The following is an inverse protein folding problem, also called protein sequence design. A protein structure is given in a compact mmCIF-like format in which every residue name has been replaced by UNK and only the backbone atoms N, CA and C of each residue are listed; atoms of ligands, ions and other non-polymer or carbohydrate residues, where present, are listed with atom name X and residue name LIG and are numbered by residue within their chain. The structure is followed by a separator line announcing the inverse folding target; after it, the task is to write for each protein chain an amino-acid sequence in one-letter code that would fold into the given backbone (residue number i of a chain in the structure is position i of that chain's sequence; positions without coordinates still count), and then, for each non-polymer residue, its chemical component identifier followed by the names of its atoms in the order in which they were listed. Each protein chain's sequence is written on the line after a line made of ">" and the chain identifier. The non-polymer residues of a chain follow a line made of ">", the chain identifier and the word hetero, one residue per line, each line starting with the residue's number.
data_IF_824332952694
#
_entry.id   IF_824332952694
#
_cell.length_a   1.000
_cell.length_b   1.000
_cell.length_c   1.000
_cell.angle_alpha   90.00
_cell.angle_beta   90.00
_cell.angle_gamma   90.00
#
_symmetry.space_group_name_H-M   'P 1'
#
loop_
_entity.id
_entity.type
_entity.pdbx_description
1 polymer ?
#
# COMPACT_ATOMS: atom_id res chain seq x y z
N UNK A 1 11.65 19.20 -0.95
CA UNK A 1 11.65 20.00 -0.11
C UNK A 1 10.23 21.28 0.14
N UNK A 2 11.26 22.46 -0.57
CA UNK A 2 9.78 23.40 -0.73
C UNK A 2 8.16 22.63 -0.89
N UNK A 3 8.10 21.77 -2.04
CA UNK A 3 6.76 20.93 -1.92
C UNK A 3 6.24 20.17 -0.59
N UNK A 4 7.18 19.25 -0.18
CA UNK A 4 6.98 19.02 1.00
C UNK A 4 6.71 20.01 2.19
N UNK A 5 7.03 21.24 2.22
CA UNK A 5 6.48 21.94 3.35
C UNK A 5 5.50 22.78 3.26
N UNK A 6 5.16 23.19 2.31
CA UNK A 6 3.71 23.71 1.36
C UNK A 6 2.83 22.83 1.72
N UNK A 7 2.83 21.07 1.26
CA UNK A 7 1.97 20.30 1.51
C UNK A 7 1.67 20.06 2.68
N UNK A 8 2.28 20.05 3.73
CA UNK A 8 2.00 19.57 5.29
C UNK A 8 1.44 20.76 5.82
N UNK A 9 2.06 22.05 5.53
CA UNK A 9 1.69 23.26 6.29
C UNK A 9 0.21 23.69 6.50
N UNK A 10 -0.63 23.10 6.02
CA UNK A 10 -2.15 22.96 6.38
C UNK A 10 -2.37 22.28 7.15
N UNK A 11 -1.74 21.26 7.83
CA UNK A 11 -1.61 19.99 8.88
C UNK A 11 -0.75 20.97 10.22
N UNK A 12 -0.39 21.79 9.56
CA UNK A 12 0.76 22.24 11.20
C UNK A 12 0.08 23.49 11.73
N UNK A 13 0.21 23.13 13.17
CA UNK A 13 -0.58 24.65 13.75
C UNK A 13 0.28 26.29 13.84
N UNK A 14 -0.08 27.12 13.78
CA UNK A 14 0.54 28.29 13.56
C UNK A 14 2.00 28.18 14.30
N UNK A 15 2.16 27.64 14.96
CA UNK A 15 3.43 27.89 15.90
C UNK A 15 4.39 26.47 15.57
N UNK A 16 4.22 25.84 14.95
CA UNK A 16 4.41 24.19 14.14
C UNK A 16 5.82 24.62 13.29
N UNK A 17 6.88 24.57 13.32
CA UNK A 17 7.97 24.74 11.98
C UNK A 17 8.60 23.47 12.03
N UNK A 18 8.85 23.30 10.64
CA UNK A 18 9.15 22.18 9.73
C UNK A 18 10.88 22.12 10.11
N UNK A 19 11.48 21.51 10.98
CA UNK A 19 12.46 21.52 11.50
C UNK A 19 13.62 20.42 10.35
N UNK A 20 13.49 19.48 9.98
CA UNK A 20 14.06 17.99 8.74
C UNK A 20 12.95 17.89 8.26
N UNK A 21 13.57 17.63 6.71
CA UNK A 21 13.13 16.61 5.68
C UNK A 21 14.36 15.79 5.55
N UNK A 22 13.43 14.23 6.05
CA UNK A 22 14.67 13.48 5.23
C UNK A 22 13.77 12.03 4.36
N UNK A 23 14.36 11.80 3.33
CA UNK A 23 14.18 10.86 2.85
C UNK A 23 14.10 9.65 3.20
N UNK A 24 13.11 8.93 2.96
CA UNK A 24 13.38 7.20 3.47
C UNK A 24 12.97 6.43 2.07
N UNK A 25 13.53 5.24 2.06
CA UNK A 25 13.26 3.81 1.19
C UNK A 25 11.87 4.04 0.68
N UNK A 26 11.70 3.53 -0.77
CA UNK A 26 9.96 2.75 -0.96
C UNK A 26 10.39 2.41 -2.17
N UNK A 27 9.75 1.72 -2.39
CA UNK A 27 9.41 1.00 -4.40
C UNK A 27 8.21 1.44 -5.10
N UNK A 28 7.37 1.96 -4.34
CA UNK A 28 6.13 2.82 -5.32
C UNK A 28 6.00 4.26 -5.42
N UNK A 29 6.50 4.64 -3.83
CA UNK A 29 6.10 5.68 -3.22
C UNK A 29 7.39 6.53 -3.25
N UNK A 30 7.47 7.69 -2.94
CA UNK A 30 8.49 8.64 -2.47
C UNK A 30 8.17 8.52 -0.96
N UNK A 31 8.56 8.26 0.47
CA UNK A 31 8.75 8.61 1.29
C UNK A 31 9.65 9.45 1.94
N UNK A 32 9.17 10.33 2.80
CA UNK A 32 10.11 11.38 3.45
C UNK A 32 9.59 11.44 5.39
N UNK A 33 10.69 11.66 6.07
CA UNK A 33 10.57 11.33 7.17
C UNK A 33 10.16 13.38 7.65
N UNK A 34 9.37 13.70 8.11
CA UNK A 34 9.05 15.15 8.17
C UNK A 34 9.17 15.60 9.90
N UNK A 35 10.27 15.92 10.75
CA UNK A 35 10.17 16.52 12.12
C UNK A 35 10.18 17.61 11.95
N UNK A 36 8.62 18.30 12.79
CA UNK A 36 8.75 19.56 13.42
C UNK A 36 9.10 19.41 14.74
N UNK A 37 8.79 20.99 15.15
CA UNK A 37 9.00 21.28 16.54
C UNK A 37 7.97 20.73 17.79
N UNK A 38 7.32 19.72 17.29
CA UNK A 38 6.24 19.07 18.19
C UNK A 38 5.86 17.98 17.83
N UNK A 39 6.04 17.04 16.14
CA UNK A 39 5.40 16.45 15.86
C UNK A 39 6.69 15.76 14.84
N UNK A 40 6.48 14.17 14.62
CA UNK A 40 6.79 13.70 13.18
C UNK A 40 5.97 13.13 12.32
N UNK A 41 6.31 13.18 11.25
CA UNK A 41 5.03 12.92 9.82
C UNK A 41 5.76 12.03 9.05
N UNK A 42 4.88 10.79 8.45
CA UNK A 42 5.57 10.29 7.02
C UNK A 42 4.59 10.83 6.05
N UNK A 43 5.57 11.68 4.95
CA UNK A 43 5.07 11.97 3.64
C UNK A 43 5.22 11.01 2.84
N UNK A 44 4.03 10.69 1.88
CA UNK A 44 4.23 9.43 0.92
C UNK A 44 4.29 10.31 -0.07
N UNK A 45 4.68 10.29 -1.23
CA UNK A 45 4.36 10.70 -2.51
C UNK A 45 4.18 9.89 -3.52
N UNK A 46 3.17 9.41 -4.42
CA UNK A 46 2.69 8.51 -5.04
C UNK A 46 3.37 8.46 -6.18
N UNK A 47 4.20 7.41 -6.18
CA UNK A 47 4.74 6.91 -7.61
C UNK A 47 5.01 7.44 -9.37
N UNK A 48 5.14 7.75 -9.79
CA UNK A 48 4.31 8.31 -11.41
C UNK A 48 4.31 6.71 -11.73
N UNK A 49 3.02 6.53 -12.11
CA UNK A 49 2.22 5.41 -12.96
C UNK A 49 1.97 4.33 -11.96
N UNK A 50 1.92 4.63 -10.99
CA UNK A 50 1.41 3.65 -9.91
C UNK A 50 -0.25 3.50 -9.95
N UNK A 51 -0.39 5.00 -10.11
CA UNK A 51 -2.35 5.02 -10.38
C UNK A 51 -2.95 3.42 -11.77
N UNK A 52 -1.97 3.45 -12.64
CA UNK A 52 -2.47 2.04 -13.59
C UNK A 52 -2.20 0.86 -12.76
N UNK A 53 -1.89 0.95 -11.22
CA UNK A 53 -1.59 -0.57 -10.85
C UNK A 53 -2.42 -0.51 -9.27
N UNK A 54 -2.26 0.92 -8.75
CA UNK A 54 -3.09 0.67 -7.52
C UNK A 54 -4.17 1.93 -7.47
N UNK A 55 -5.16 1.41 -7.55
CA UNK A 55 -6.73 1.91 -6.97
C UNK A 55 -6.74 2.83 -5.84
N UNK A 56 -6.39 3.76 -5.80
CA UNK A 56 -6.07 4.72 -4.60
C UNK A 56 -7.68 5.37 -3.76
N UNK A 57 -9.17 5.41 -5.19
CA UNK A 57 -10.39 5.71 -4.62
C UNK A 57 -10.55 4.50 -3.32
N UNK A 58 -10.13 3.10 -3.63
CA UNK A 58 -10.19 2.01 -2.96
C UNK A 58 -9.49 1.75 -2.13
N UNK A 59 -8.11 2.25 -1.99
CA UNK A 59 -7.36 2.43 -0.71
C UNK A 59 -7.68 3.64 0.71
N UNK A 60 -8.65 4.76 -0.49
CA UNK A 60 -8.91 5.86 0.79
C UNK A 60 -10.14 5.01 1.38
N UNK A 61 -10.93 4.74 0.25
CA UNK A 61 -11.85 4.47 1.00
C UNK A 61 -11.54 2.82 1.88
N UNK A 62 -11.02 1.83 2.19
CA UNK A 62 -10.86 0.91 3.06
C UNK A 62 -9.91 1.45 4.08
N UNK A 63 -8.96 2.34 4.09
CA UNK A 63 -8.44 2.64 5.26
C UNK A 63 -9.52 3.66 6.29
N UNK A 64 -10.59 3.97 5.50
CA UNK A 64 -11.31 4.44 6.39
C UNK A 64 -12.41 3.69 6.90
N UNK A 65 -12.41 2.73 6.30
CA UNK A 65 -13.55 1.60 6.77
C UNK A 65 -13.31 0.58 8.01
N UNK A 66 -11.47 0.61 8.07
CA UNK A 66 -10.91 0.11 8.84
C UNK A 66 -10.69 0.76 10.17
N UNK A 67 -10.77 2.14 10.09
CA UNK A 67 -10.64 3.21 10.99
C UNK A 67 -10.22 2.57 12.49
N UNK A 68 -11.77 2.59 12.72
CA UNK A 68 -12.13 1.88 14.21
C UNK A 68 -11.82 0.53 14.65
N UNK A 69 -11.22 -0.06 13.29
CA UNK A 69 -10.45 -1.64 14.14
C UNK A 69 -8.78 -0.80 14.85
N UNK A 70 -8.80 0.16 14.71
CA UNK A 70 -7.04 0.61 15.37
C UNK A 70 -6.00 -0.02 14.71
N UNK A 71 -6.19 -0.62 13.66
CA UNK A 71 -4.71 -1.70 13.47
C UNK A 71 -3.92 -0.88 12.21
N UNK A 72 -4.19 0.28 12.08
CA UNK A 72 -3.31 1.30 11.32
C UNK A 72 -3.08 2.23 12.08
N UNK A 73 -2.08 2.88 11.69
CA UNK A 73 -1.69 4.66 11.89
C UNK A 73 -2.66 5.86 11.63
N UNK A 74 -2.74 6.77 12.20
CA UNK A 74 -3.48 7.39 11.66
C UNK A 74 -2.75 8.23 10.44
N UNK A 75 -3.70 8.82 9.75
CA UNK A 75 -4.00 9.30 8.29
C UNK A 75 -4.36 10.80 8.81
N UNK A 76 -3.31 11.38 8.77
CA UNK A 76 -3.66 12.77 8.44
C UNK A 76 -3.89 13.36 7.01
N UNK A 77 -3.88 12.89 6.33
CA UNK A 77 -3.64 13.43 4.63
C UNK A 77 -3.94 12.76 3.84
N UNK A 78 -4.92 12.29 2.82
CA UNK A 78 -5.03 11.02 1.95
C UNK A 78 -5.76 12.44 0.52
N UNK A 79 -5.05 13.12 -0.36
CA UNK A 79 -5.13 13.50 -1.16
C UNK A 79 -4.78 12.59 -2.58
N UNK A 80 -5.93 12.85 -3.29
CA UNK A 80 -5.11 11.84 -4.45
C UNK A 80 -5.27 12.33 -5.57
N UNK A 81 -5.65 13.84 -5.50
CA UNK A 81 -5.80 14.85 -6.80
C UNK A 81 -3.59 15.05 -6.74
N UNK A 82 -3.59 15.68 -5.49
CA UNK A 82 -2.17 15.98 -5.24
C UNK A 82 -0.90 15.04 -5.48
N UNK A 83 -1.59 13.75 -5.01
CA UNK A 83 -0.69 12.41 -5.28
C UNK A 83 -0.14 12.01 -3.60
N UNK A 84 -0.35 12.65 -2.96
CA UNK A 84 -0.02 12.50 -1.51
C UNK A 84 -0.30 11.83 -0.51
N UNK A 85 0.08 11.37 0.45
CA UNK A 85 -0.75 11.00 2.04
C UNK A 85 0.72 11.08 2.98
N UNK A 86 -0.04 11.78 3.90
CA UNK A 86 0.71 11.78 5.38
C UNK A 86 0.29 10.96 6.59
N UNK A 87 0.98 10.57 7.28
CA UNK A 87 0.87 9.54 7.99
C UNK A 87 1.45 9.74 9.27
N UNK A 88 0.69 9.43 10.57
CA UNK A 88 1.86 9.35 11.41
C UNK A 88 3.01 8.81 11.45
N UNK A 89 3.92 9.04 11.91
CA UNK A 89 5.72 8.52 11.98
C UNK A 89 5.09 7.60 13.63
N UNK A 90 5.84 6.16 13.67
CA UNK A 90 5.82 5.35 14.12
C UNK A 90 7.44 4.82 15.09
N UNK A 91 7.77 5.47 16.03
CA UNK A 91 9.22 5.20 16.42
C UNK A 91 9.58 3.61 16.78
N UNK A 92 11.08 3.53 15.85
CA UNK A 92 11.30 2.51 16.60
C UNK A 92 10.55 1.22 15.46
N UNK A 93 9.56 1.53 14.78
CA UNK A 93 8.92 0.34 13.74
C UNK A 93 9.67 -0.32 13.01
N UNK A 94 9.62 -1.54 13.21
CA UNK A 94 10.50 -2.48 12.48
C UNK A 94 9.74 -3.44 11.33
N UNK A 95 10.42 -3.25 10.16
CA UNK A 95 9.82 -3.92 8.84
C UNK A 95 9.98 -5.10 9.04
N UNK A 96 9.18 -6.27 8.76
CA UNK A 96 8.98 -7.35 9.14
C UNK A 96 9.65 -8.22 7.73
N UNK A 97 10.25 -9.16 8.16
CA UNK A 97 11.27 -9.91 6.62
C UNK A 97 11.16 -11.50 7.14
N UNK A 98 11.78 -12.08 6.08
CA UNK A 98 11.27 -13.89 6.26
C UNK A 98 11.68 -14.59 7.13
N UNK A 99 13.05 -13.65 8.44
CA UNK A 99 13.81 -14.52 9.06
C UNK A 99 13.02 -13.50 10.57
N UNK A 100 12.53 -12.47 10.88
CA UNK A 100 11.75 -12.15 11.97
C UNK A 100 9.84 -12.12 12.06
N UNK A 101 9.79 -12.71 10.64
CA UNK A 101 8.23 -13.13 10.65
C UNK A 101 7.82 -14.35 11.31
N UNK A 102 9.08 -15.36 11.69
CA UNK A 102 8.86 -15.93 12.01
C UNK A 102 8.27 -16.05 13.81
N UNK A 103 9.38 -15.03 14.36
CA UNK A 103 9.28 -14.80 15.28
C UNK A 103 8.35 -13.58 16.03
N UNK A 104 7.09 -13.31 14.95
CA UNK A 104 6.41 -12.41 15.56
C UNK A 104 4.85 -13.05 15.09
N UNK A 105 4.90 -13.85 14.79
CA UNK A 105 3.52 -14.53 14.15
C UNK A 105 2.23 -14.62 14.75
N UNK A 106 2.40 -14.60 15.94
CA UNK A 106 1.70 -14.96 17.54
C UNK A 106 1.58 -13.21 17.50
N UNK A 107 1.82 -12.28 17.55
CA UNK A 107 1.34 -10.67 17.51
C UNK A 107 0.75 -10.23 15.87
N UNK A 108 1.02 -11.00 14.71
CA UNK A 108 0.53 -10.74 13.48
C UNK A 108 -0.74 -11.46 13.17
N UNK A 109 -0.89 -12.73 13.67
CA UNK A 109 -2.16 -13.71 13.68
C UNK A 109 -3.61 -12.74 13.86
N UNK A 110 -3.17 -12.64 15.54
CA UNK A 110 -4.87 -12.02 16.03
C UNK A 110 -4.95 -10.42 15.01
N UNK A 111 -3.81 -9.76 14.55
CA UNK A 111 -4.32 -8.59 13.47
C UNK A 111 -5.17 -8.72 12.27
N UNK A 112 -4.63 -9.89 11.78
CA UNK A 112 -5.19 -10.75 10.81
C UNK A 112 -6.71 -10.88 10.66
N UNK A 113 -6.74 -12.02 11.95
CA UNK A 113 -7.88 -12.72 12.55
C UNK A 113 -8.75 -11.22 12.85
N UNK A 114 -8.27 -10.19 13.28
CA UNK A 114 -9.14 -8.94 13.82
C UNK A 114 -10.23 -8.50 12.72
N UNK A 115 -9.48 -8.13 11.71
CA UNK A 115 -9.84 -8.02 10.04
C UNK A 115 -10.66 -8.43 9.22
N UNK A 116 -10.53 -10.08 9.55
CA UNK A 116 -11.20 -11.15 8.73
C UNK A 116 -12.41 -11.68 9.43
N UNK A 117 -12.80 -11.04 10.96
CA UNK A 117 -13.89 -11.50 11.82
C UNK A 117 -14.16 -10.18 11.72
N UNK A 118 -14.24 -8.80 11.23
CA UNK A 118 -14.78 -7.53 11.29
C UNK A 118 -16.05 -7.43 10.53
N UNK A 119 -16.33 -8.19 9.94
CA UNK A 119 -17.58 -8.83 8.77
C UNK A 119 -17.72 -6.84 8.12
N UNK A 120 -16.64 -6.63 7.95
CA UNK A 120 -16.08 -5.38 6.74
C UNK A 120 -15.61 -5.76 5.66
N UNK A 121 -16.95 -5.55 4.43
CA UNK A 121 -16.05 -5.43 2.82
C UNK A 121 -15.37 -4.45 2.35
N UNK A 122 -14.38 -4.88 2.55
CA UNK A 122 -13.42 -3.93 1.56
C UNK A 122 -13.83 -3.76 -0.13
N UNK A 123 -13.52 -2.65 -0.60
CA UNK A 123 -13.34 -2.49 -1.94
C UNK A 123 -12.14 -2.50 -2.54
N UNK A 124 -12.24 -3.40 -3.97
CA UNK A 124 -11.50 -4.18 -4.37
C UNK A 124 -11.52 -5.45 -4.37
N UNK A 125 -11.35 -6.17 -5.84
CA UNK A 125 -10.84 -8.06 -5.69
C UNK A 125 -8.92 -7.92 -5.90
N UNK A 126 -8.74 -8.82 -5.58
CA UNK A 126 -7.19 -9.50 -5.88
C UNK A 126 -7.84 -10.22 -6.19
N UNK A 127 -7.71 -10.57 -7.97
CA UNK A 127 -8.25 -11.63 -8.84
C UNK A 127 -6.49 -12.41 -9.55
N UNK A 128 -5.12 -12.52 -8.90
CA UNK A 128 -4.45 -13.05 -9.97
C UNK A 128 -4.34 -13.19 -11.10
N UNK A 129 -4.99 -13.87 -12.07
CA UNK A 129 -4.82 -14.03 -13.26
C UNK A 129 -5.34 -12.43 -13.96
N UNK A 130 -6.45 -11.95 -13.41
CA UNK A 130 -6.99 -10.60 -13.92
C UNK A 130 -5.57 -9.91 -13.94
N UNK A 131 -4.82 -9.54 -12.89
CA UNK A 131 -3.66 -9.10 -12.34
C UNK A 131 -3.06 -9.35 -13.31
N UNK A 132 -2.57 -10.56 -13.74
CA UNK A 132 -1.47 -11.04 -14.74
C UNK A 132 -1.78 -10.52 -15.83
N UNK A 133 -2.91 -10.54 -16.68
CA UNK A 133 -3.54 -9.45 -17.72
C UNK A 133 -2.97 -8.47 -17.71
N UNK A 134 -3.68 -7.68 -16.64
CA UNK A 134 -3.59 -6.22 -16.29
C UNK A 134 -1.87 -5.72 -16.36
N UNK A 135 -0.81 -6.20 -15.87
CA UNK A 135 0.61 -6.09 -15.69
C UNK A 135 1.08 -6.32 -17.24
N UNK A 136 0.56 -7.58 -17.77
CA UNK A 136 0.98 -7.30 -19.50
C UNK A 136 0.33 -6.42 -20.46
N UNK A 137 -0.95 -6.36 -20.12
CA UNK A 137 -0.93 -4.60 -20.71
C UNK A 137 -0.39 -3.40 -20.48
N UNK A 138 0.25 -3.60 -19.36
CA UNK A 138 1.23 -2.05 -19.37
C UNK A 138 2.88 -2.77 -19.84
N UNK A 139 3.14 -3.35 -20.26
CA UNK A 139 4.73 -3.73 -21.08
C UNK A 139 4.59 -3.43 -22.36
N UNK A 140 5.50 -2.71 -22.93
CA UNK A 140 5.55 -2.00 -24.01
C UNK A 140 6.02 -2.95 -24.92
N UNK A 141 6.54 -3.37 -25.62
CA UNK A 141 7.37 -4.25 -26.34
C UNK A 141 6.83 -6.18 -26.19
N UNK A 142 8.07 -6.75 -26.80
CA UNK A 142 7.88 -7.95 -26.16
C UNK A 142 8.34 -8.85 -24.51
N UNK A 143 7.71 -9.27 -24.39
CA UNK A 143 8.45 -9.61 -23.13
C UNK A 143 9.54 -11.10 -23.49
N UNK A 144 10.43 -10.52 -23.10
CA UNK A 144 11.52 -11.28 -23.54
C UNK A 144 12.55 -12.63 -22.24
N UNK A 145 11.34 -12.55 -21.08
CA UNK A 145 11.66 -13.63 -20.37
C UNK A 145 11.78 -15.12 -21.48
N UNK A 146 12.33 -15.56 -20.73
CA UNK A 146 12.42 -17.41 -21.33
C UNK A 146 11.50 -18.09 -21.06
N UNK A 147 11.09 -18.76 -21.59
CA UNK A 147 9.43 -19.89 -21.55
C UNK A 147 8.50 -19.09 -21.30
N UNK A 148 8.64 -17.59 -21.20
CA UNK A 148 7.05 -16.53 -20.74
C UNK A 148 5.99 -17.40 -21.02
N UNK A 149 5.79 -17.49 -22.79
CA UNK A 149 4.96 -17.98 -22.92
C UNK A 149 4.44 -19.76 -22.53
N UNK A 150 5.26 -20.61 -22.34
CA UNK A 150 4.81 -21.56 -21.71
C UNK A 150 4.64 -21.73 -20.44
N UNK A 151 4.89 -20.88 -19.48
CA UNK A 151 4.81 -20.62 -18.07
C UNK A 151 3.53 -19.90 -18.47
N UNK A 152 2.92 -19.01 -18.80
CA UNK A 152 1.51 -18.44 -18.85
C UNK A 152 0.96 -19.28 -19.34
N UNK A 153 0.95 -19.94 -20.17
CA UNK A 153 -0.04 -21.29 -20.58
C UNK A 153 -0.47 -22.18 -19.38
N UNK A 154 0.77 -22.47 -18.89
CA UNK A 154 0.11 -23.17 -17.54
C UNK A 154 -0.15 -22.40 -16.42
N UNK A 155 -0.47 -21.66 -16.24
CA UNK A 155 -1.12 -21.16 -15.27
C UNK A 155 -1.92 -20.57 -15.61
N UNK A 156 -2.46 -20.05 -16.83
CA UNK A 156 -4.20 -20.04 -17.00
C UNK A 156 -4.75 -21.13 -17.12
N UNK A 157 -3.95 -22.66 -17.60
CA UNK A 157 -4.60 -23.66 -17.51
C UNK A 157 -4.77 -24.37 -15.96
N UNK A 158 -4.29 -24.20 -14.71
CA UNK A 158 -4.11 -23.63 -13.58
C UNK A 158 -5.86 -23.23 -13.09
N UNK A 159 -5.82 -22.06 -13.72
CA UNK A 159 -6.85 -21.01 -13.36
C UNK A 159 -8.32 -22.35 -13.89
N UNK A 160 -8.46 -22.51 -15.00
CA UNK A 160 -9.28 -23.50 -15.65
C UNK A 160 -9.73 -24.79 -14.51
N UNK A 161 -8.62 -25.19 -14.04
CA UNK A 161 -8.60 -26.60 -13.06
C UNK A 161 -9.26 -25.55 -11.81
N UNK A 162 -8.61 -24.80 -11.21
CA UNK A 162 -9.25 -24.24 -10.15
C UNK A 162 -11.08 -23.48 -10.45
N UNK A 163 -11.03 -23.21 -11.02
CA UNK A 163 -12.24 -22.93 -11.37
C UNK A 163 -13.82 -23.83 -11.64
N UNK A 164 -13.03 -25.09 -11.91
CA UNK A 164 -13.99 -26.29 -12.16
C UNK A 164 -14.02 -26.83 -10.61
N UNK A 165 -12.67 -27.06 -9.55
CA UNK A 165 -13.20 -27.52 -8.31
C UNK A 165 -13.94 -26.40 -7.50
N UNK A 166 -14.41 -25.42 -8.26
CA UNK A 166 -14.93 -24.58 -7.10
C UNK A 166 -14.80 -23.74 -6.35
N UNK A 167 -12.93 -23.65 -6.50
CA UNK A 167 -12.39 -22.69 -5.44
C UNK A 167 -12.74 -21.33 -5.72
N UNK A 168 -13.43 -20.64 -5.39
CA UNK A 168 -14.40 -19.67 -5.38
C UNK A 168 -13.40 -18.40 -5.28
N UNK A 169 -13.39 -17.32 -5.96
CA UNK A 169 -12.74 -15.96 -5.71
C UNK A 169 -13.29 -15.29 -4.38
N UNK A 170 -12.89 -16.01 -3.66
CA UNK A 170 -13.50 -15.16 -1.55
C UNK A 170 -11.90 -14.17 -1.37
#
# INVERSE_FOLDING_TARGET
>A
EKLIKEKISSLLSEEEEVLSVEQLGGMTNQNYLVKTSSNQYIVKFFGKGTDKLIDRQNEKFNLELLKDLKLDVENYLFDIDAGIKVNQYIENAETLDSATIKTKFEKIAPILQTIHSSGKELKGEFAPFEEIKKYESLIQGEISYPNYEAVRKAVFSLKDELEQIGIDKK
#
